data_IF_214433063310
#
_entry.id   IF_214433063310
#
_cell.length_a   1.000
_cell.length_b   1.000
_cell.length_c   1.000
_cell.angle_alpha   90.00
_cell.angle_beta   90.00
_cell.angle_gamma   90.00
#
_symmetry.space_group_name_H-M   'P 1'
#
loop_
_entity.id
_entity.type
_entity.pdbx_description
1 polymer ?
#
# COMPACT_ATOMS: atom_id res chain seq x y z
N UNK A 1 19.02 -23.73 37.30
CA UNK A 1 18.37 -23.69 35.62
C UNK A 1 17.49 -22.57 35.57
N UNK A 2 16.81 -21.86 36.31
CA UNK A 2 16.08 -20.45 35.88
C UNK A 2 16.99 -19.67 35.02
N UNK A 3 18.48 -19.18 35.58
CA UNK A 3 20.09 -18.56 34.46
C UNK A 3 19.94 -19.15 33.44
N UNK A 4 19.95 -20.65 32.80
CA UNK A 4 20.12 -20.91 31.86
C UNK A 4 18.94 -20.62 30.72
N UNK A 5 17.91 -20.89 31.34
CA UNK A 5 16.57 -20.81 30.45
C UNK A 5 16.83 -19.04 30.43
N UNK A 6 16.77 -18.27 31.34
CA UNK A 6 16.16 -17.10 30.87
C UNK A 6 17.90 -16.53 29.80
N UNK A 7 19.22 -16.97 29.91
CA UNK A 7 19.63 -16.67 28.67
C UNK A 7 19.87 -17.35 27.32
N UNK A 8 18.77 -18.60 27.54
CA UNK A 8 18.28 -19.46 25.99
C UNK A 8 17.30 -18.60 25.75
N UNK A 9 16.11 -17.94 26.66
CA UNK A 9 15.31 -17.24 26.36
C UNK A 9 15.56 -15.78 25.42
N UNK A 10 16.68 -15.04 26.26
CA UNK A 10 17.45 -14.06 25.71
C UNK A 10 18.08 -14.14 24.23
N UNK A 11 18.67 -15.13 23.73
CA UNK A 11 18.86 -15.86 22.97
C UNK A 11 18.33 -15.80 21.77
N UNK A 12 17.26 -16.43 21.94
CA UNK A 12 15.77 -16.52 20.76
C UNK A 12 15.15 -15.31 20.47
N UNK A 13 15.10 -14.33 21.72
CA UNK A 13 14.69 -12.97 21.30
C UNK A 13 15.69 -12.36 20.35
N UNK A 14 16.81 -12.20 20.64
CA UNK A 14 17.69 -11.65 19.69
C UNK A 14 17.95 -12.30 18.39
N UNK A 15 17.74 -13.77 17.93
CA UNK A 15 17.80 -13.69 16.89
C UNK A 15 16.52 -13.59 15.90
N UNK A 16 15.36 -13.47 16.65
CA UNK A 16 14.20 -13.07 15.84
C UNK A 16 14.08 -11.69 15.77
N UNK A 17 14.68 -11.07 16.33
CA UNK A 17 15.37 -9.29 16.02
C UNK A 17 16.02 -9.29 14.76
N UNK A 18 16.94 -10.12 14.83
CA UNK A 18 17.99 -10.23 14.03
C UNK A 18 17.41 -10.57 12.30
N UNK A 19 16.08 -12.41 12.87
CA UNK A 19 16.04 -12.36 11.32
C UNK A 19 14.83 -11.59 10.88
N UNK A 20 14.31 -10.27 11.55
CA UNK A 20 13.47 -9.78 11.10
C UNK A 20 14.43 -8.73 10.50
N UNK A 21 15.40 -8.05 11.32
CA UNK A 21 15.89 -6.97 10.51
C UNK A 21 16.98 -8.00 9.06
N UNK A 22 17.25 -8.68 8.99
CA UNK A 22 17.66 -9.33 7.97
C UNK A 22 16.62 -9.47 6.83
N UNK A 23 15.10 -9.37 6.84
CA UNK A 23 14.33 -9.42 6.36
C UNK A 23 14.23 -8.31 5.86
N UNK A 24 13.89 -7.32 6.42
CA UNK A 24 13.74 -5.96 5.81
C UNK A 24 14.83 -5.61 5.52
N UNK A 25 16.19 -5.62 5.44
CA UNK A 25 17.42 -5.71 4.52
C UNK A 25 16.99 -5.87 3.09
N UNK A 26 16.79 -7.13 3.17
CA UNK A 26 16.43 -8.41 1.99
C UNK A 26 15.50 -7.50 1.38
N UNK A 27 14.19 -7.02 1.82
CA UNK A 27 13.56 -6.13 0.73
C UNK A 27 13.82 -4.74 0.54
N UNK A 28 14.69 -4.32 1.10
CA UNK A 28 15.43 -2.71 0.54
C UNK A 28 16.38 -3.21 -0.67
N UNK A 29 17.19 -4.16 -0.14
CA UNK A 29 17.98 -4.69 -1.17
C UNK A 29 17.67 -5.09 -2.71
N UNK A 30 16.16 -6.20 -2.77
CA UNK A 30 15.81 -5.85 -3.70
C UNK A 30 14.35 -6.35 -3.63
N UNK A 31 13.67 -5.00 -3.96
CA UNK A 31 12.48 -4.92 -4.22
C UNK A 31 11.76 -5.58 -5.60
N UNK A 32 12.04 -6.91 -6.20
CA UNK A 32 11.75 -7.60 -7.40
C UNK A 32 11.03 -8.50 -6.15
N UNK A 33 10.62 -9.18 -5.27
CA UNK A 33 10.17 -9.68 -4.43
C UNK A 33 8.70 -9.20 -4.01
N UNK A 34 8.29 -7.92 -4.59
CA UNK A 34 6.97 -7.58 -4.58
C UNK A 34 5.81 -9.14 -4.82
N UNK A 35 5.38 -9.68 -3.89
CA UNK A 35 4.60 -10.64 -4.11
C UNK A 35 3.61 -10.46 -5.41
N UNK A 36 3.94 -11.13 -6.18
CA UNK A 36 2.88 -11.53 -7.09
C UNK A 36 1.12 -11.48 -6.68
N UNK A 37 0.67 -10.13 -6.92
CA UNK A 37 -0.59 -9.80 -6.58
C UNK A 37 -1.57 -10.95 -6.95
N UNK A 38 -2.52 -11.25 -6.79
CA UNK A 38 -3.39 -12.73 -7.19
C UNK A 38 -4.43 -11.80 -7.42
N UNK A 39 -4.37 -11.01 -8.73
CA UNK A 39 -4.99 -10.38 -9.66
C UNK A 39 -6.57 -11.67 -10.23
N UNK A 40 -7.45 -11.12 -9.07
CA UNK A 40 -8.62 -12.10 -10.04
C UNK A 40 -9.73 -10.86 -10.99
N UNK A 41 -9.11 -11.31 -12.40
CA UNK A 41 -9.70 -10.38 -13.47
C UNK A 41 -10.95 -10.28 -13.43
N UNK A 42 -12.03 -10.03 -12.77
CA UNK A 42 -13.30 -9.74 -12.94
C UNK A 42 -13.40 -8.35 -13.30
N UNK A 43 -13.26 -7.82 -14.50
CA UNK A 43 -14.09 -6.77 -15.57
C UNK A 43 -13.76 -5.47 -14.95
N UNK A 44 -12.39 -5.44 -14.94
CA UNK A 44 -11.66 -3.80 -13.86
C UNK A 44 -11.34 -2.79 -14.97
N UNK A 45 -12.04 -1.84 -14.98
CA UNK A 45 -11.30 -0.75 -16.17
C UNK A 45 -10.61 -0.14 -16.04
N UNK A 46 -8.81 -1.29 -15.08
CA UNK A 46 -7.80 -0.92 -14.72
C UNK A 46 -7.18 -0.40 -15.79
N UNK A 47 -6.46 0.52 -16.44
CA UNK A 47 -5.80 1.25 -16.87
C UNK A 47 -4.03 0.93 -16.26
N UNK A 48 -3.25 0.12 -16.65
CA UNK A 48 -1.72 -0.21 -16.07
C UNK A 48 -0.55 1.00 -16.33
N UNK A 49 -1.46 2.02 -17.69
CA UNK A 49 -0.31 2.99 -17.85
C UNK A 49 -0.42 4.38 -16.60
N UNK A 50 -1.82 4.18 -15.72
CA UNK A 50 -1.88 5.19 -14.94
C UNK A 50 -0.81 4.74 -13.17
N UNK A 51 -0.39 3.50 -13.35
CA UNK A 51 0.72 3.01 -12.53
C UNK A 51 1.94 4.18 -12.24
N UNK A 52 2.02 4.61 -13.36
CA UNK A 52 3.14 5.86 -13.10
C UNK A 52 2.30 6.82 -12.09
N UNK A 53 1.39 6.97 -12.18
CA UNK A 53 0.55 8.34 -10.87
C UNK A 53 1.22 7.24 -9.55
N UNK A 54 2.12 7.58 -9.08
CA UNK A 54 2.86 7.10 -7.56
C UNK A 54 2.25 7.79 -6.27
N UNK A 55 2.34 8.54 -6.12
CA UNK A 55 2.02 9.48 -5.19
C UNK A 55 0.90 10.57 -5.64
N UNK A 56 0.14 11.36 -4.41
CA UNK A 56 -0.45 12.48 -4.39
C UNK A 56 -0.86 13.38 -5.42
N UNK A 57 0.67 13.59 -5.27
CA UNK A 57 1.10 14.97 -6.14
C UNK A 57 0.68 14.72 -7.78
N UNK A 58 1.85 13.39 -8.03
CA UNK A 58 1.16 13.16 -9.41
C UNK A 58 -0.39 12.96 -10.24
N UNK A 59 -1.35 11.89 -9.06
CA UNK A 59 -2.11 11.85 -9.41
C UNK A 59 -2.96 12.92 -9.34
N UNK A 60 -3.30 13.76 -8.42
CA UNK A 60 -3.70 15.33 -8.45
C UNK A 60 -3.50 16.47 -9.66
N UNK A 61 -2.25 16.41 -10.02
CA UNK A 61 -1.36 16.84 -11.68
C UNK A 61 -2.47 16.28 -12.64
N UNK A 62 -2.35 14.99 -12.37
CA UNK A 62 -3.40 14.00 -13.93
C UNK A 62 -4.55 14.77 -13.65
N UNK A 63 -5.64 14.63 -12.51
CA UNK A 63 -6.85 15.13 -12.71
C UNK A 63 -7.06 16.91 -12.80
N UNK A 64 -6.08 17.20 -12.52
CA UNK A 64 -5.86 19.07 -13.19
C UNK A 64 -5.79 18.91 -14.45
N UNK A 65 -4.62 18.23 -14.57
CA UNK A 65 -4.47 18.20 -16.80
C UNK A 65 -5.75 17.47 -17.28
N UNK A 66 -6.66 16.56 -17.00
CA UNK A 66 -7.81 16.66 -17.88
C UNK A 66 -9.11 17.77 -17.31
N UNK A 67 -9.04 18.33 -15.70
CA UNK A 67 -10.08 19.33 -15.58
C UNK A 67 -9.76 20.81 -16.61
N UNK A 68 -8.25 20.95 -16.82
CA UNK A 68 -7.95 22.13 -18.15
C UNK A 68 -8.14 23.38 -17.03
N UNK A 69 -7.94 23.50 -16.16
CA UNK A 69 -8.07 24.80 -15.41
C UNK A 69 -7.48 24.68 -14.19
N UNK A 70 -6.48 25.64 -13.86
CA UNK A 70 -5.90 25.93 -12.58
C UNK A 70 -7.02 26.24 -11.48
N UNK A 71 -8.05 26.61 -11.89
CA UNK A 71 -9.13 27.23 -10.62
C UNK A 71 -9.99 25.94 -10.83
N UNK A 72 -10.68 25.24 -9.68
CA UNK A 72 -11.68 24.76 -9.97
C UNK A 72 -13.33 25.04 -9.92
N UNK A 73 -13.56 25.37 -10.85
CA UNK A 73 -14.88 26.34 -10.72
C UNK A 73 -16.25 25.30 -10.45
N UNK A 74 -16.36 23.83 -11.46
CA UNK A 74 -17.27 22.92 -10.85
C UNK A 74 -16.93 21.68 -10.19
N UNK A 75 -16.86 21.69 -8.85
CA UNK A 75 -16.39 20.78 -7.87
C UNK A 75 -17.12 19.32 -8.34
N UNK A 76 -18.27 19.44 -9.07
CA UNK A 76 -19.30 18.38 -9.27
C UNK A 76 -18.41 17.91 -10.55
N UNK A 77 -18.19 18.21 -11.55
CA UNK A 77 -17.35 17.96 -12.58
C UNK A 77 -15.95 17.05 -12.13
N UNK A 78 -14.97 17.92 -11.21
CA UNK A 78 -13.92 17.74 -10.64
C UNK A 78 -13.94 16.35 -10.14
N UNK A 79 -15.00 16.48 -9.02
CA UNK A 79 -14.74 15.05 -8.40
C UNK A 79 -15.10 13.60 -9.24
N UNK A 80 -15.92 13.87 -10.34
CA UNK A 80 -15.97 13.21 -11.38
C UNK A 80 -14.92 12.39 -12.24
N UNK A 81 -14.08 13.45 -12.28
CA UNK A 81 -12.61 12.80 -13.20
C UNK A 81 -11.99 12.27 -12.24
N UNK A 82 -11.77 12.85 -10.33
CA UNK A 82 -11.26 12.39 -9.75
C UNK A 82 -11.28 10.76 -9.04
N UNK A 83 -13.13 10.50 -9.17
CA UNK A 83 -13.56 9.15 -9.15
C UNK A 83 -12.99 8.32 -10.44
N UNK A 84 -13.27 8.77 -11.80
CA UNK A 84 -12.67 8.32 -12.68
C UNK A 84 -11.35 7.71 -12.51
N UNK A 85 -10.92 8.80 -12.45
CA UNK A 85 -9.31 8.36 -12.50
C UNK A 85 -8.72 7.57 -11.48
N UNK A 86 -8.99 7.48 -9.92
CA UNK A 86 -9.11 6.13 -9.21
C UNK A 86 -9.68 5.13 -9.68
N UNK A 87 -10.80 4.88 -10.38
CA UNK A 87 -11.19 3.77 -10.91
C UNK A 87 -10.45 3.10 -12.33
N UNK A 88 -9.93 3.93 -12.86
CA UNK A 88 -8.86 3.58 -13.88
C UNK A 88 -7.27 3.04 -13.20
N UNK A 89 -7.06 3.73 -12.05
CA UNK A 89 -5.80 3.79 -11.33
C UNK A 89 -5.95 2.53 -10.21
N UNK A 90 -6.84 1.72 -10.29
CA UNK A 90 -6.38 0.45 -8.92
C UNK A 90 -7.60 -0.71 -9.67
N UNK A 91 -7.00 -1.89 -9.66
CA UNK A 91 -7.64 -2.97 -9.52
C UNK A 91 -8.86 -3.26 -8.00
N UNK A 92 -9.65 -4.36 -8.62
CA UNK A 92 -9.88 -4.09 -7.25
C UNK A 92 -9.38 -5.36 -5.75
N UNK A 93 -9.09 -4.95 -5.12
CA UNK A 93 -8.91 -5.58 -3.84
C UNK A 93 -7.43 -4.58 -3.03
N UNK A 94 -7.49 -5.25 -1.75
CA UNK A 94 -6.98 -4.56 -0.57
C UNK A 94 -5.07 -4.56 -1.05
N UNK A 95 -4.83 -3.37 -0.80
CA UNK A 95 -2.85 -3.25 -0.68
C UNK A 95 -3.15 -3.30 0.75
N UNK A 96 -1.95 -3.90 1.30
CA UNK A 96 -1.67 -4.20 2.35
C UNK A 96 -0.40 -3.58 2.72
N UNK A 97 0.88 -3.48 4.02
CA UNK A 97 1.82 -3.86 4.22
C UNK A 97 2.39 -4.77 3.99
N UNK A 98 4.02 -5.16 3.37
CA UNK A 98 4.91 -5.96 3.87
C UNK A 98 6.02 -5.69 4.40
N UNK A 99 6.58 -6.85 4.38
CA UNK A 99 8.19 -6.70 5.38
C UNK A 99 8.75 -5.37 3.97
N UNK A 100 9.74 -4.95 4.52
CA UNK A 100 10.06 -3.55 3.86
C UNK A 100 9.43 -2.39 3.94
N UNK A 101 8.12 -2.11 4.66
CA UNK A 101 7.32 -0.96 4.86
C UNK A 101 7.41 -0.72 6.38
N UNK A 102 5.73 -1.24 6.46
CA UNK A 102 5.38 -1.06 8.35
C UNK A 102 5.70 -2.83 8.64
N UNK A 103 6.87 -2.95 9.31
CA UNK A 103 6.97 -4.34 9.39
C UNK A 103 6.56 -4.65 11.33
N UNK A 104 6.21 -3.78 11.82
CA UNK A 104 5.65 -3.52 12.95
C UNK A 104 3.70 -3.92 12.77
N UNK A 105 3.31 -3.02 12.04
CA UNK A 105 1.83 -3.57 11.36
C UNK A 105 1.51 -4.73 10.76
N UNK A 106 2.66 -5.26 10.02
CA UNK A 106 2.50 -7.10 9.53
C UNK A 106 3.23 -8.05 10.72
N UNK A 107 3.34 -7.80 11.48
CA UNK A 107 3.97 -8.95 12.73
C UNK A 107 2.82 -8.88 13.07
N UNK A 108 2.65 -7.40 14.03
CA UNK A 108 0.98 -7.30 15.04
C UNK A 108 -0.15 -8.01 14.14
N UNK A 109 -0.55 -7.78 12.61
CA UNK A 109 -1.70 -8.17 12.29
C UNK A 109 -2.40 -9.34 12.47
N UNK A 110 -1.30 -10.54 12.04
CA UNK A 110 -1.82 -12.06 12.83
C UNK A 110 -2.38 -11.89 13.89
N UNK A 111 -1.63 -11.13 15.12
CA UNK A 111 -2.40 -11.34 16.49
C UNK A 111 -3.12 -10.74 16.81
N UNK A 112 -3.69 -9.49 15.95
CA UNK A 112 -4.68 -8.26 16.65
C UNK A 112 -5.85 -8.61 15.53
N UNK A 113 -5.59 -7.60 14.62
CA UNK A 113 -6.52 -7.70 13.32
C UNK A 113 -5.69 -7.93 12.23
N UNK A 114 -5.96 -8.67 10.85
CA UNK A 114 -5.61 -9.11 9.79
C UNK A 114 -5.42 -6.85 9.14
N UNK A 115 -6.72 -6.14 9.22
CA UNK A 115 -6.59 -4.72 8.98
C UNK A 115 -5.46 -3.94 9.44
N UNK A 116 -4.40 -4.20 10.49
CA UNK A 116 -4.09 -3.07 10.95
C UNK A 116 -2.80 -3.50 9.75
N UNK A 117 -2.59 -4.62 8.97
CA UNK A 117 -1.63 -4.24 7.82
C UNK A 117 -2.34 -3.79 6.58
N UNK A 118 -3.39 -3.22 6.84
CA UNK A 118 -4.46 -2.17 5.68
C UNK A 118 -3.26 -0.97 5.48
N UNK A 119 -2.70 -0.93 4.06
CA UNK A 119 -2.31 0.54 3.96
C UNK A 119 -3.78 1.56 3.73
N UNK A 120 -3.73 2.29 4.14
CA UNK A 120 -4.25 3.70 4.63
C UNK A 120 -3.88 5.38 4.26
N UNK A 121 -2.29 5.21 4.01
CA UNK A 121 -1.80 6.16 4.27
C UNK A 121 -1.73 6.50 2.09
N UNK A 122 -2.44 7.70 1.56
CA UNK A 122 -2.35 7.58 0.15
C UNK A 122 -1.02 7.61 -0.98
N UNK A 123 -0.12 8.05 -0.34
CA UNK A 123 1.01 7.79 -0.79
C UNK A 123 1.71 6.59 -0.77
N UNK A 124 1.98 5.81 -0.04
CA UNK A 124 2.08 4.03 -0.08
C UNK A 124 1.24 3.38 -0.38
N UNK A 125 -0.41 3.63 -1.01
CA UNK A 125 -1.36 2.99 -1.20
C UNK A 125 -1.18 3.20 -2.78
N UNK A 126 -0.66 4.53 -3.60
CA UNK A 126 -0.49 5.14 -5.10
C UNK A 126 0.79 4.16 -5.38
N UNK A 127 1.52 3.26 -5.08
CA UNK A 127 2.84 2.58 -5.33
C UNK A 127 2.51 1.89 -5.51
N UNK A 128 1.33 0.84 -5.22
CA UNK A 128 0.34 -0.13 -5.56
C UNK A 128 -0.44 -0.50 -6.93
N UNK A 129 -0.52 -1.27 -7.34
CA UNK A 129 -1.81 -1.82 -8.76
C UNK A 129 -3.17 -1.39 -7.77
N UNK A 130 -3.21 -2.50 -6.71
CA UNK A 130 -4.18 -2.79 -6.25
C UNK A 130 -4.99 -1.70 -4.88
N UNK A 131 -6.59 -1.29 -4.96
CA UNK A 131 -6.74 -0.94 -3.86
C UNK A 131 -8.95 -1.32 -3.85
N UNK A 132 -8.98 -1.54 -2.46
CA UNK A 132 -9.91 -1.83 -2.24
C UNK A 132 -11.09 -0.38 -2.19
N UNK A 133 -12.30 -0.51 -2.56
CA UNK A 133 -13.20 0.70 -2.30
C UNK A 133 -12.97 1.85 -1.03
N UNK A 134 -13.00 0.96 -0.35
CA UNK A 134 -13.03 2.31 0.92
C UNK A 134 -11.04 2.28 0.88
N UNK A 135 -10.35 1.81 0.47
CA UNK A 135 -8.97 2.28 0.17
C UNK A 135 -9.00 3.65 -1.17
N UNK A 136 -9.77 3.37 -2.13
CA UNK A 136 -10.08 3.96 -3.19
C UNK A 136 -10.94 5.68 -2.46
N UNK A 137 -11.69 5.40 -2.19
CA UNK A 137 -12.18 6.51 -1.39
C UNK A 137 -11.39 7.47 -0.54
N UNK A 138 -10.32 6.90 0.37
CA UNK A 138 -9.35 7.85 0.61
C UNK A 138 -8.29 8.57 -0.05
N UNK A 139 -7.96 7.89 -1.63
CA UNK A 139 -7.33 8.85 -2.69
C UNK A 139 -8.60 9.71 -3.12
N UNK A 140 -9.54 9.21 -3.39
CA UNK A 140 -10.53 10.71 -3.88
C UNK A 140 -11.17 11.37 -3.02
N UNK A 141 -10.97 12.03 -2.10
CA UNK A 141 -11.97 12.31 -0.91
C UNK A 141 -10.68 14.00 -1.17
#
# INVERSE_FOLDING_TARGET
MKKRFLHIALILIVCFFFQIFLMELTVKLYPRFNEQLETRSFNDQYDPSLVRLDNVKKFTAFCDSLYGSNEISDSAKYANIVNTATRFRFQHGYTWYHFGHNYIAKILAPLVDKTLSAIVVPDDMLKYPLAACSQQSIISL
#
